data_IF_069280648554
#
_entry.id   IF_069280648554
#
_cell.length_a   1.000
_cell.length_b   1.000
_cell.length_c   1.000
_cell.angle_alpha   90.00
_cell.angle_beta   90.00
_cell.angle_gamma   90.00
#
_symmetry.space_group_name_H-M   'P 1'
#
loop_
_entity.id
_entity.type
_entity.pdbx_description
1 polymer ?
#
# COMPACT_ATOMS: atom_id res chain seq x y z
N UNK A 1 -2.10 -8.66 11.09
CA UNK A 1 -0.54 -9.03 10.06
C UNK A 1 -0.35 -8.37 9.33
N UNK A 2 -1.16 -7.60 8.19
CA UNK A 2 -0.72 -6.74 7.38
C UNK A 2 -0.10 -5.33 8.21
N UNK A 3 -0.76 -4.63 9.96
CA UNK A 3 -0.16 -3.74 10.16
C UNK A 3 1.61 -3.88 10.87
N UNK A 4 2.16 -4.83 10.51
CA UNK A 4 3.29 -5.01 10.93
C UNK A 4 4.28 -5.04 9.22
N UNK A 5 4.13 -5.02 8.43
CA UNK A 5 4.70 -5.11 7.18
C UNK A 5 4.65 -2.98 6.77
N UNK A 6 6.49 -3.21 6.87
CA UNK A 6 6.51 -2.07 6.39
C UNK A 6 6.66 -1.67 4.91
N UNK A 7 5.25 -1.32 3.79
CA UNK A 7 5.25 -0.86 2.27
C UNK A 7 5.67 0.15 1.77
N UNK A 8 6.79 0.92 2.50
CA UNK A 8 7.94 1.83 1.80
C UNK A 8 8.73 1.52 1.29
N UNK A 9 9.01 0.14 1.49
CA UNK A 9 10.35 -0.77 0.50
C UNK A 9 10.19 -0.19 -1.00
N UNK A 10 9.10 -0.55 -1.41
CA UNK A 10 9.11 -0.26 -3.27
C UNK A 10 9.21 1.08 -3.28
N UNK A 11 9.58 1.94 -2.37
CA UNK A 11 9.50 3.47 -2.19
C UNK A 11 11.56 3.85 -2.19
N UNK A 12 12.61 2.46 -1.98
CA UNK A 12 13.54 2.89 -2.33
C UNK A 12 14.08 3.11 -3.44
N UNK A 13 14.98 3.48 -2.89
CA UNK A 13 15.63 4.42 -4.40
C UNK A 13 16.71 3.50 -5.15
N UNK A 14 17.02 2.21 -4.74
CA UNK A 14 18.36 1.34 -5.24
C UNK A 14 16.55 0.17 -6.15
N UNK A 15 15.17 0.33 -6.03
CA UNK A 15 14.06 -0.46 -6.69
C UNK A 15 13.81 0.35 -7.99
N UNK A 16 14.32 2.27 -7.80
CA UNK A 16 13.24 3.08 -8.92
C UNK A 16 13.47 2.71 -10.20
N UNK A 17 14.94 2.05 -10.79
CA UNK A 17 14.53 2.17 -12.45
C UNK A 17 13.85 0.51 -12.41
N UNK A 18 13.96 -0.35 -11.26
CA UNK A 18 13.35 -1.61 -11.68
C UNK A 18 11.94 -1.52 -11.64
N UNK A 19 11.22 -0.75 -10.96
CA UNK A 19 10.15 0.09 -10.92
C UNK A 19 9.12 0.68 -11.62
N UNK A 20 10.39 1.40 -12.79
CA UNK A 20 9.83 2.06 -13.78
C UNK A 20 9.51 0.69 -14.76
N UNK A 21 10.09 0.19 -14.91
CA UNK A 21 9.48 -1.18 -15.82
C UNK A 21 7.69 -1.89 -15.92
N UNK A 22 7.51 -1.26 -14.57
CA UNK A 22 5.84 -2.17 -14.38
C UNK A 22 5.02 -0.94 -14.16
N UNK A 23 4.07 -1.06 -15.15
CA UNK A 23 3.16 -0.05 -14.94
C UNK A 23 2.76 0.19 -13.28
N UNK A 24 2.42 -0.42 -12.66
CA UNK A 24 1.57 -0.56 -11.55
C UNK A 24 2.68 0.15 -10.33
N UNK A 25 3.55 -0.33 -10.79
CA UNK A 25 4.75 0.28 -9.46
C UNK A 25 5.41 1.59 -9.39
N UNK A 26 5.22 1.51 -11.10
CA UNK A 26 5.85 3.18 -11.99
C UNK A 26 4.68 4.20 -11.33
N UNK A 27 2.99 4.18 -11.19
CA UNK A 27 2.78 4.84 -10.54
C UNK A 27 2.04 4.93 -9.11
N UNK A 28 2.50 3.92 -8.48
CA UNK A 28 2.83 4.57 -7.24
C UNK A 28 3.77 5.48 -6.48
N UNK A 29 5.11 4.75 -7.24
CA UNK A 29 6.46 5.71 -7.19
C UNK A 29 5.83 7.01 -7.72
N UNK A 30 5.03 7.51 -8.98
CA UNK A 30 4.80 8.89 -9.01
C UNK A 30 3.68 9.58 -8.25
N UNK A 31 2.70 8.66 -7.96
CA UNK A 31 2.02 9.27 -6.99
C UNK A 31 2.58 9.27 -5.50
N UNK A 32 3.55 8.78 -4.96
CA UNK A 32 3.98 9.17 -3.80
C UNK A 32 5.13 10.43 -4.16
N UNK A 33 5.86 10.35 -4.90
CA UNK A 33 6.91 11.64 -5.24
C UNK A 33 5.51 12.79 -5.43
N UNK A 34 4.52 12.66 -5.76
CA UNK A 34 3.46 13.86 -5.96
C UNK A 34 2.98 14.23 -4.54
N UNK A 35 2.63 13.07 -3.80
CA UNK A 35 2.87 13.29 -2.17
C UNK A 35 3.82 14.14 -1.52
N UNK A 36 4.99 13.70 -1.80
CA UNK A 36 6.33 13.89 -1.39
C UNK A 36 6.49 15.37 -1.82
N UNK A 37 6.27 15.95 -3.06
CA UNK A 37 6.08 17.22 -3.53
C UNK A 37 5.19 18.25 -3.11
N UNK A 38 4.08 17.83 -2.70
CA UNK A 38 2.71 18.37 -2.49
C UNK A 38 1.74 18.94 -3.43
N UNK A 39 1.82 17.65 -4.63
CA UNK A 39 1.40 17.69 -5.94
C UNK A 39 0.08 16.86 -5.59
N UNK A 40 -0.93 17.26 -6.46
CA UNK A 40 -2.37 16.56 -6.24
C UNK A 40 -2.42 15.04 -7.19
N UNK A 41 -2.53 14.20 -6.24
CA UNK A 41 -2.72 12.90 -7.41
C UNK A 41 -3.37 12.54 -8.75
N UNK A 42 -3.00 11.71 -9.32
CA UNK A 42 -3.88 11.51 -10.60
C UNK A 42 -4.98 11.02 -10.80
N UNK A 43 -5.38 10.42 -9.81
CA UNK A 43 -7.04 10.55 -9.94
C UNK A 43 -7.33 8.76 -10.25
N UNK A 44 -6.85 7.94 -9.84
CA UNK A 44 -7.20 6.68 -10.69
C UNK A 44 -7.74 5.47 -8.98
N UNK A 45 -6.93 6.08 -8.30
CA UNK A 45 -7.52 5.80 -6.62
C UNK A 45 -8.29 7.13 -6.24
N UNK A 46 -9.46 7.51 -6.24
CA UNK A 46 -10.22 8.56 -5.70
C UNK A 46 -10.15 8.61 -4.23
N UNK A 47 -11.21 7.53 -3.52
CA UNK A 47 -11.48 7.59 -2.37
C UNK A 47 -9.91 7.29 -1.54
N UNK A 48 -9.02 6.89 -2.05
CA UNK A 48 -7.90 6.41 -1.00
C UNK A 48 -7.10 8.21 -1.54
N UNK A 49 -6.92 8.51 -2.24
CA UNK A 49 -6.40 9.55 -2.79
C UNK A 49 -7.03 11.01 -1.81
N UNK A 50 -8.17 10.96 -1.83
CA UNK A 50 -9.20 12.12 -0.74
C UNK A 50 -8.80 11.87 0.34
N UNK A 51 -8.98 10.69 0.78
CA UNK A 51 -8.28 9.94 2.49
C UNK A 51 -7.05 10.54 2.87
N UNK A 52 -6.08 10.21 1.98
CA UNK A 52 -4.58 10.78 2.02
C UNK A 52 -4.68 12.33 2.11
N UNK A 53 -5.22 12.72 1.27
CA UNK A 53 -5.54 14.28 1.38
C UNK A 53 -5.63 14.81 2.48
N UNK A 54 -6.81 14.40 2.86
CA UNK A 54 -7.66 14.99 4.63
C UNK A 54 -6.62 14.44 5.49
N UNK A 55 -5.72 13.20 5.69
CA UNK A 55 -5.41 13.59 6.28
C UNK A 55 -3.98 13.82 6.69
N UNK A 56 -3.51 13.57 5.37
CA UNK A 56 -1.97 14.63 5.28
C UNK A 56 -2.70 16.15 5.42
N UNK A 57 -3.53 16.79 4.98
CA UNK A 57 -4.33 18.51 5.84
C UNK A 57 -4.32 18.08 7.48
N UNK A 58 -4.59 17.57 8.16
CA UNK A 58 -5.10 17.45 9.32
C UNK A 58 -3.79 16.68 10.17
N UNK A 59 -2.53 16.40 9.86
CA UNK A 59 -1.48 16.25 10.28
C UNK A 59 -0.30 17.45 9.88
N UNK A 60 0.55 17.45 10.68
CA UNK A 60 1.57 18.86 10.27
C UNK A 60 2.43 18.28 8.80
N UNK A 61 1.82 17.69 7.70
CA UNK A 61 2.15 17.71 6.90
C UNK A 61 3.81 17.14 6.81
N UNK A 62 4.45 16.17 7.75
CA UNK A 62 5.42 15.46 7.85
C UNK A 62 5.18 14.19 6.87
N UNK A 63 6.42 14.27 5.95
CA UNK A 63 6.53 13.01 4.98
C UNK A 63 6.39 11.40 5.87
N UNK A 64 6.53 11.62 7.13
CA UNK A 64 6.46 10.27 8.20
C UNK A 64 4.94 9.75 8.60
N UNK A 65 4.25 10.88 8.27
CA UNK A 65 2.66 10.86 8.60
C UNK A 65 2.21 11.14 7.41
N UNK A 66 2.72 11.04 6.43
CA UNK A 66 1.71 10.72 5.03
C UNK A 66 1.82 9.22 4.61
N UNK A 67 3.19 9.08 4.99
CA UNK A 67 2.91 6.96 4.92
C UNK A 67 2.20 6.29 5.76
N UNK A 68 2.00 6.81 7.17
CA UNK A 68 0.93 6.43 8.19
C UNK A 68 -0.34 6.48 7.83
N UNK A 69 -0.66 7.87 7.39
CA UNK A 69 -1.69 7.96 6.79
C UNK A 69 -2.87 6.76 5.48
N UNK A 70 -1.38 6.81 4.21
CA UNK A 70 -1.70 5.83 3.38
C UNK A 70 -1.88 4.14 3.82
N UNK A 71 -0.37 3.76 4.91
CA UNK A 71 -0.20 2.39 4.48
C UNK A 71 -0.62 1.87 6.43
N UNK A 72 -0.39 2.74 7.09
CA UNK A 72 -0.95 2.59 8.88
C UNK A 72 -2.66 2.09 9.27
N UNK A 73 -3.10 3.60 9.03
CA UNK A 73 -4.00 3.89 9.53
C UNK A 73 -5.01 4.49 8.53
N UNK A 74 -5.77 5.29 8.91
CA UNK A 74 -6.79 5.35 8.25
C UNK A 74 -7.71 4.97 6.34
N UNK A 75 -6.55 5.28 6.13
CA UNK A 75 -7.15 4.91 4.27
C UNK A 75 -6.48 3.85 3.71
N UNK A 76 -6.27 2.77 4.28
CA UNK A 76 -5.54 1.85 3.84
C UNK A 76 -6.51 0.28 3.34
N UNK A 77 -7.33 0.53 4.16
CA UNK A 77 -8.81 -0.11 3.57
C UNK A 77 -9.28 0.16 2.33
N UNK A 78 -8.95 1.49 1.36
CA UNK A 78 -9.35 1.90 0.36
C UNK A 78 -8.23 1.16 -1.05
N UNK A 79 -7.19 1.21 -0.71
CA UNK A 79 -6.15 0.66 -0.99
C UNK A 79 -6.64 -0.93 -0.83
N UNK A 80 -7.10 -1.64 -0.04
CA UNK A 80 -7.01 -3.06 -0.22
C UNK A 80 -8.15 -3.23 -0.61
N UNK A 81 -9.45 -2.64 -1.24
CA UNK A 81 -10.85 -2.38 -1.73
C UNK A 81 -10.32 -2.83 -3.31
N UNK A 82 -10.47 -3.81 -3.94
CA UNK A 82 -10.27 -4.20 -5.20
C UNK A 82 -10.95 -3.00 -6.18
N UNK A 83 -12.13 -2.75 -5.79
CA UNK A 83 -13.10 -1.87 -6.36
C UNK A 83 -12.89 -0.72 -6.44
N UNK A 84 -11.75 -0.24 -5.62
CA UNK A 84 -11.62 1.42 -5.64
C UNK A 84 -10.23 1.64 -5.84
N UNK A 85 -9.33 0.49 -5.68
CA UNK A 85 -8.08 1.08 -6.16
C UNK A 85 -7.09 -0.48 -6.40
N UNK A 86 -7.59 -0.96 -7.54
CA UNK A 86 -6.97 -2.33 -7.65
C UNK A 86 -5.12 -2.45 -7.63
N UNK A 87 -4.74 -1.06 -8.27
CA UNK A 87 -3.21 -1.22 -8.21
C UNK A 87 -2.52 -0.95 -6.76
N UNK A 88 -3.22 0.05 -6.20
CA UNK A 88 -2.52 -0.15 -4.77
C UNK A 88 -2.86 -1.56 -4.13
N UNK A 89 -3.63 -2.00 -4.26
CA UNK A 89 -4.41 -3.83 -3.51
C UNK A 89 -2.85 -4.48 -4.38
N UNK A 90 -2.98 -4.66 -5.66
CA UNK A 90 -1.80 -5.34 -6.20
C UNK A 90 -0.37 -4.90 -5.61
N UNK A 91 0.37 -4.32 -5.34
CA UNK A 91 1.46 -3.26 -4.66
C UNK A 91 1.30 -4.23 -3.48
N UNK A 92 0.44 -4.28 -2.49
CA UNK A 92 0.29 -4.58 -1.16
C UNK A 92 0.10 -6.28 -0.85
N UNK A 93 -0.52 -6.67 -2.04
CA UNK A 93 -0.18 -8.09 -2.55
C UNK A 93 1.10 -8.46 -2.84
N UNK A 94 2.05 -8.19 -3.86
CA UNK A 94 3.05 -8.24 -3.92
C UNK A 94 4.51 -8.46 -3.01
N UNK A 95 3.91 -6.82 -2.17
CA UNK A 95 4.62 -6.82 -1.09
C UNK A 95 4.73 -7.86 0.16
N UNK A 96 3.22 -8.44 0.62
CA UNK A 96 2.61 -9.45 1.00
C UNK A 96 3.24 -10.40 0.88
N UNK A 97 3.39 -11.20 -0.59
CA UNK A 97 3.73 -12.43 -1.21
C UNK A 97 4.83 -12.29 -0.76
N UNK A 98 5.92 -11.39 -0.72
CA UNK A 98 7.57 -11.58 -0.78
C UNK A 98 7.79 -11.33 1.04
N UNK A 99 6.82 -10.60 1.73
CA UNK A 99 6.93 -11.06 2.87
C UNK A 99 6.47 -12.33 3.83
N UNK A 100 5.52 -12.77 3.02
CA UNK A 100 5.17 -14.76 3.69
C UNK A 100 6.34 -15.30 3.23
N UNK A 101 6.96 -15.39 2.04
CA UNK A 101 8.23 -16.12 1.74
C UNK A 101 9.19 -15.79 2.39
N UNK A 102 9.74 -15.15 2.81
CA UNK A 102 10.88 -14.66 3.81
C UNK A 102 10.66 -15.35 4.98
N UNK A 103 9.57 -14.99 5.20
CA UNK A 103 8.75 -15.66 6.93
C UNK A 103 8.79 -16.65 6.58
N UNK A 104 8.47 -17.30 5.97
CA UNK A 104 7.92 -19.00 6.00
C UNK A 104 6.46 -19.36 6.00
N UNK A 105 5.62 -18.06 5.94
CA UNK A 105 4.29 -18.47 6.26
C UNK A 105 3.23 -19.61 5.60
N UNK A 106 4.10 -20.07 4.35
CA UNK A 106 3.51 -21.23 3.93
C UNK A 106 3.79 -22.48 5.08
N UNK A 107 4.68 -22.99 5.37
CA UNK A 107 5.01 -23.55 6.39
C UNK A 107 4.25 -23.56 8.04
N UNK A 108 4.24 -21.92 8.12
CA UNK A 108 3.52 -21.85 9.47
C UNK A 108 1.63 -21.90 9.17
N UNK A 109 1.15 -21.51 8.37
CA UNK A 109 -0.21 -21.37 8.43
C UNK A 109 -0.94 -22.52 7.06
N UNK A 110 -0.08 -23.19 6.53
CA UNK A 110 -0.35 -24.70 5.90
C UNK A 110 -0.99 -24.14 4.48
N UNK A 111 -0.99 -22.67 3.90
CA UNK A 111 -1.59 -22.29 2.90
C UNK A 111 -0.71 -20.87 1.95
N UNK A 112 -1.11 -21.14 0.46
CA UNK A 112 -0.09 -20.19 -0.09
C UNK A 112 0.00 -18.68 -0.19
N UNK A 113 0.47 -17.73 -0.18
CA UNK A 113 0.82 -16.64 0.55
C UNK A 113 -0.31 -15.67 -0.60
N UNK A 114 -0.60 -15.85 -1.70
CA UNK A 114 -2.15 -15.38 -2.06
C UNK A 114 -3.58 -15.36 -1.64
N UNK A 115 -3.35 -16.54 -1.20
CA UNK A 115 -4.82 -17.16 -0.16
C UNK A 115 -5.39 -16.78 0.89
N UNK A 116 -3.62 -16.62 1.48
CA UNK A 116 -3.43 -16.20 2.99
C UNK A 116 -3.44 -14.34 3.10
N UNK A 117 -3.14 -13.76 1.56
CA UNK A 117 -3.53 -12.29 1.75
C UNK A 117 -4.97 -12.01 1.48
N UNK A 118 -5.40 -12.51 0.71
CA UNK A 118 -6.80 -12.19 0.80
C UNK A 118 -7.80 -12.73 1.67
N UNK A 119 -7.57 -13.59 3.00
CA UNK A 119 -8.10 -13.79 4.07
C UNK A 119 -8.05 -12.61 4.66
N UNK A 120 -6.25 -12.48 5.04
CA UNK A 120 -6.07 -10.90 5.79
C UNK A 120 -6.62 -9.61 5.45
N UNK A 121 -6.72 -9.79 4.34
CA UNK A 121 -7.35 -8.38 3.67
C UNK A 121 -9.18 -8.60 4.47
N UNK A 122 -9.46 -9.31 3.65
CA UNK A 122 -10.98 -10.01 4.40
C UNK A 122 -11.17 -9.46 5.94
N UNK A 123 -10.91 -10.09 6.99
CA UNK A 123 -10.62 -9.96 8.37
C UNK A 123 -10.70 -8.27 8.66
N UNK A 124 -8.94 -7.48 7.67
CA UNK A 124 -8.82 -6.46 8.19
C UNK A 124 -10.14 -5.17 7.89
N UNK A 125 -10.77 -5.42 6.70
CA UNK A 125 -11.52 -4.50 6.36
C UNK A 125 -13.38 -4.25 7.00
N UNK A 126 -12.92 -5.83 7.11
CA UNK A 126 -14.18 -5.71 8.49
C UNK A 126 -13.88 -5.67 9.96
N UNK A 127 -12.80 -4.95 10.19
CA UNK A 127 -12.55 -4.94 11.86
C UNK A 127 -12.37 -3.27 11.77
N UNK A 128 -12.43 -2.64 10.42
CA UNK A 128 -12.40 -1.30 10.13
C UNK A 128 -12.99 -0.51 9.72
#
# INVERSE_FOLDING_TARGET
>A
MLKRINFGCVLGAECHDICMLCPTCEYAQNQMQRVLNGQQFDGQCKELESCAQNCINSENNEITDMLRCIFRDRCIKYCLDINNCPQCRDIIRRIFTGYCYRNKYIKKYGTKCRPLFDYTVQNYTRES
#
